data_IF_274098928317
#
_entry.id   IF_274098928317
#
_cell.length_a   1.000
_cell.length_b   1.000
_cell.length_c   1.000
_cell.angle_alpha   90.00
_cell.angle_beta   90.00
_cell.angle_gamma   90.00
#
_symmetry.space_group_name_H-M   'P 1'
#
loop_
_entity.id
_entity.type
_entity.pdbx_description
1 polymer ?
#
# COMPACT_ATOMS: atom_id res chain seq x y z
N UNK A 1 -13.14 -28.11 -47.01
CA UNK A 1 -13.09 -27.18 -46.54
C UNK A 1 -13.74 -26.54 -45.10
N UNK A 2 -12.61 -26.10 -44.82
CA UNK A 2 -12.66 -25.64 -43.27
C UNK A 2 -12.79 -26.61 -42.06
N UNK A 3 -11.85 -26.70 -41.28
CA UNK A 3 -12.06 -26.73 -39.75
C UNK A 3 -12.39 -25.26 -38.97
N UNK A 4 -12.28 -25.15 -37.73
CA UNK A 4 -11.97 -24.72 -36.46
C UNK A 4 -12.40 -25.37 -35.35
N UNK A 5 -11.72 -26.24 -34.96
CA UNK A 5 -10.90 -25.75 -33.39
C UNK A 5 -11.26 -24.23 -33.02
N UNK A 6 -12.49 -24.18 -31.47
CA UNK A 6 -11.97 -23.77 -30.36
C UNK A 6 -12.06 -24.19 -29.45
N UNK A 7 -11.48 -24.42 -28.46
CA UNK A 7 -11.20 -24.62 -27.20
C UNK A 7 -12.10 -23.46 -26.40
N UNK A 8 -12.70 -24.13 -25.11
CA UNK A 8 -12.80 -23.34 -23.61
C UNK A 8 -11.98 -23.06 -23.08
N UNK A 9 -10.73 -22.56 -23.37
CA UNK A 9 -9.88 -22.68 -22.26
C UNK A 9 -10.29 -21.84 -21.27
N UNK A 10 -10.14 -22.26 -19.73
CA UNK A 10 -10.66 -22.53 -18.64
C UNK A 10 -9.53 -21.23 -18.01
N UNK A 11 -10.14 -20.35 -18.37
CA UNK A 11 -9.37 -18.39 -17.51
C UNK A 11 -10.65 -18.93 -16.21
N UNK A 12 -9.39 -18.77 -15.08
CA UNK A 12 -10.10 -18.91 -13.89
C UNK A 12 -11.04 -17.61 -13.69
N UNK A 13 -11.96 -18.58 -13.24
CA UNK A 13 -13.49 -17.65 -12.91
C UNK A 13 -13.17 -16.41 -11.67
N UNK A 14 -13.73 -15.82 -11.61
CA UNK A 14 -14.23 -14.20 -10.94
C UNK A 14 -14.26 -14.96 -9.45
N UNK A 15 -15.27 -16.02 -9.23
CA UNK A 15 -14.83 -17.00 -8.08
C UNK A 15 -13.52 -17.60 -7.19
N UNK A 16 -12.63 -17.36 -7.63
CA UNK A 16 -11.26 -17.50 -7.30
C UNK A 16 -10.64 -16.35 -6.84
N UNK A 17 -11.04 -15.33 -7.33
CA UNK A 17 -10.62 -14.19 -6.43
C UNK A 17 -11.30 -13.57 -5.08
N UNK A 18 -12.47 -14.08 -4.95
CA UNK A 18 -13.16 -13.75 -3.64
C UNK A 18 -13.00 -15.16 -2.43
N UNK A 19 -12.06 -16.17 -2.74
CA UNK A 19 -11.92 -17.55 -2.08
C UNK A 19 -10.66 -16.79 -0.96
N UNK A 20 -9.85 -16.45 -1.78
CA UNK A 20 -8.32 -16.25 -0.96
C UNK A 20 -7.85 -14.68 -0.57
N UNK A 21 -8.78 -13.76 -0.49
CA UNK A 21 -8.73 -12.56 -0.15
C UNK A 21 -9.24 -12.18 1.49
N UNK A 22 -10.04 -13.49 1.53
CA UNK A 22 -11.28 -13.09 2.92
C UNK A 22 -10.04 -13.25 4.39
N UNK A 23 -8.50 -14.18 4.06
CA UNK A 23 -7.75 -14.69 4.95
C UNK A 23 -6.61 -14.09 5.63
N UNK A 24 -6.46 -12.80 4.85
CA UNK A 24 -5.24 -11.78 5.39
C UNK A 24 -6.31 -10.71 5.33
N UNK A 25 -6.11 -10.07 6.77
CA UNK A 25 -6.88 -9.16 7.30
C UNK A 25 -6.77 -7.64 6.98
N UNK A 26 -6.44 -7.70 5.66
CA UNK A 26 -6.19 -5.60 4.90
C UNK A 26 -7.95 -5.55 3.74
N UNK A 27 -8.34 -4.75 4.30
CA UNK A 27 -9.27 -4.57 3.52
C UNK A 27 -9.20 -4.67 2.08
N UNK A 28 -10.31 -5.64 1.22
CA UNK A 28 -10.27 -6.15 -0.07
C UNK A 28 -11.68 -4.23 -0.27
N UNK A 29 -11.10 -3.35 -0.63
CA UNK A 29 -11.16 -2.10 -2.01
C UNK A 29 -12.22 -2.96 -3.31
N UNK A 30 -13.04 -4.06 -3.02
CA UNK A 30 -13.41 -4.54 -4.17
C UNK A 30 -14.51 -3.46 -5.51
N UNK A 31 -13.82 -2.41 -5.77
CA UNK A 31 -14.33 -1.56 -6.68
C UNK A 31 -15.16 -2.02 -7.80
N UNK A 32 -16.45 -2.24 -7.80
CA UNK A 32 -17.18 -2.58 -8.85
C UNK A 32 -17.75 -1.19 -9.20
N UNK A 33 -17.04 -0.96 -10.52
CA UNK A 33 -17.32 0.07 -11.60
C UNK A 33 -18.63 -0.81 -12.73
N UNK A 34 -19.95 -0.46 -12.24
CA UNK A 34 -20.82 -0.36 -13.57
C UNK A 34 -21.19 0.73 -13.66
N UNK A 35 -20.62 0.78 -15.39
CA UNK A 35 -21.52 1.91 -16.26
C UNK A 35 -20.99 1.86 -17.69
N UNK A 36 -21.43 0.95 -18.68
CA UNK A 36 -21.18 0.97 -19.87
C UNK A 36 -22.13 2.48 -20.54
N UNK A 37 -21.07 2.46 -21.43
CA UNK A 37 -21.42 3.48 -23.02
C UNK A 37 -20.10 2.77 -23.74
N UNK A 38 -21.35 2.59 -24.80
CA UNK A 38 -20.35 1.99 -25.96
C UNK A 38 -20.14 3.31 -27.04
N UNK A 39 -19.20 3.79 -27.23
CA UNK A 39 -19.14 4.82 -28.60
C UNK A 39 -17.77 4.66 -28.95
N UNK A 40 -17.64 4.64 -30.72
CA UNK A 40 -16.83 4.97 -31.33
C UNK A 40 -14.91 5.13 -31.55
N UNK A 41 -15.01 4.07 -32.12
CA UNK A 41 -13.81 3.96 -32.99
C UNK A 41 -13.30 5.64 -33.55
N UNK A 42 -12.48 6.47 -32.93
CA UNK A 42 -11.79 7.31 -33.78
C UNK A 42 -9.96 6.99 -33.46
N UNK A 43 -9.48 7.18 -34.49
CA UNK A 43 -7.67 6.81 -34.55
C UNK A 43 -7.09 8.28 -34.23
N UNK A 44 -7.16 8.78 -33.09
CA UNK A 44 -6.32 9.25 -32.32
C UNK A 44 -5.32 8.18 -31.28
N UNK A 45 -4.27 8.10 -31.90
CA UNK A 45 -3.20 7.74 -30.94
C UNK A 45 -2.85 8.80 -29.65
N UNK A 46 -3.53 9.27 -28.97
CA UNK A 46 -3.41 10.24 -28.19
C UNK A 46 -2.34 9.06 -27.08
N UNK A 47 -1.34 8.96 -26.76
CA UNK A 47 -0.01 8.69 -26.05
C UNK A 47 -0.68 8.67 -25.02
N UNK A 48 -1.53 7.97 -24.15
CA UNK A 48 -2.24 8.07 -23.16
C UNK A 48 -1.14 8.57 -22.15
N UNK A 49 -1.04 9.30 -21.42
CA UNK A 49 -0.12 10.12 -20.95
C UNK A 49 -0.44 9.62 -19.44
N UNK A 50 -1.18 9.07 -18.91
CA UNK A 50 -1.09 8.23 -17.67
C UNK A 50 0.44 7.36 -17.23
N UNK A 51 0.36 7.32 -16.36
CA UNK A 51 1.28 6.13 -15.68
C UNK A 51 0.50 5.26 -15.83
N UNK A 52 1.38 3.79 -15.91
CA UNK A 52 0.94 2.18 -16.29
C UNK A 52 0.39 1.86 -15.08
N UNK A 53 -0.02 0.94 -14.56
CA UNK A 53 -0.47 0.33 -13.16
C UNK A 53 1.11 -0.02 -12.50
N UNK A 54 1.89 -0.63 -13.50
CA UNK A 54 3.04 -1.14 -12.75
C UNK A 54 3.47 0.19 -11.97
N UNK A 55 4.07 0.95 -12.76
CA UNK A 55 4.91 2.28 -12.47
C UNK A 55 3.59 2.86 -11.30
N UNK A 56 2.40 3.08 -10.82
CA UNK A 56 1.69 3.96 -9.68
C UNK A 56 1.90 2.95 -8.82
N UNK A 57 2.11 1.31 -8.83
CA UNK A 57 2.11 0.65 -7.85
C UNK A 57 3.77 0.19 -7.21
N UNK A 58 4.67 0.75 -8.22
CA UNK A 58 6.02 1.11 -7.96
C UNK A 58 6.08 2.11 -7.13
N UNK A 59 5.66 3.43 -7.38
CA UNK A 59 5.77 4.76 -6.74
C UNK A 59 5.12 4.30 -5.17
N UNK A 60 4.19 3.82 -5.10
CA UNK A 60 3.24 3.08 -3.94
C UNK A 60 4.27 2.34 -3.06
N UNK A 61 4.76 1.47 -3.67
CA UNK A 61 5.97 0.87 -3.26
C UNK A 61 7.42 1.40 -2.79
N UNK A 62 7.28 2.50 -3.09
CA UNK A 62 8.54 2.85 -2.90
C UNK A 62 8.27 4.13 -1.32
N UNK A 63 7.04 4.51 -1.32
CA UNK A 63 6.64 4.89 -0.52
C UNK A 63 6.97 3.97 1.06
N UNK A 64 5.98 2.88 0.53
CA UNK A 64 5.68 2.22 2.10
C UNK A 64 7.20 1.14 2.23
N UNK A 65 8.15 1.15 1.84
CA UNK A 65 10.05 1.06 1.92
C UNK A 65 10.38 2.15 2.86
N UNK A 66 9.85 3.10 2.41
CA UNK A 66 10.40 4.50 2.89
C UNK A 66 9.68 4.62 4.95
N UNK A 67 8.18 4.15 4.55
CA UNK A 67 7.66 4.45 5.79
C UNK A 67 7.97 2.93 6.81
N UNK A 68 8.14 1.65 6.24
CA UNK A 68 8.91 0.72 6.86
C UNK A 68 9.73 0.28 7.45
N UNK A 69 10.88 1.76 6.61
CA UNK A 69 12.37 1.55 7.45
C UNK A 69 12.19 2.76 8.31
N UNK A 70 11.32 3.51 8.25
CA UNK A 70 11.16 4.98 9.15
C UNK A 70 10.61 4.32 10.36
N UNK A 71 9.75 3.29 10.63
CA UNK A 71 9.41 2.56 11.95
C UNK A 71 10.32 2.07 12.22
N UNK A 72 10.88 1.05 11.52
CA UNK A 72 11.48 0.21 11.95
C UNK A 72 13.37 0.10 12.59
N UNK A 73 13.77 1.60 11.73
CA UNK A 73 14.58 3.10 12.75
C UNK A 73 14.50 3.15 14.01
N UNK A 74 12.98 3.52 13.91
CA UNK A 74 12.84 4.34 15.21
C UNK A 74 12.82 2.98 16.69
N UNK A 75 11.88 1.94 16.41
CA UNK A 75 11.84 0.82 16.83
C UNK A 75 13.35 0.33 17.63
N UNK A 76 14.05 0.04 16.53
CA UNK A 76 15.47 0.04 17.31
C UNK A 76 16.64 0.49 17.84
N UNK A 77 16.17 2.09 17.44
CA UNK A 77 16.59 3.19 18.42
C UNK A 77 15.63 3.46 19.93
N UNK A 78 14.28 3.42 20.37
CA UNK A 78 13.72 3.52 21.34
C UNK A 78 13.12 1.93 22.13
N UNK A 79 13.10 2.15 23.26
CA UNK A 79 12.72 1.01 24.22
C UNK A 79 11.38 1.32 24.48
N UNK A 80 10.34 0.51 24.57
CA UNK A 80 9.02 0.76 25.06
C UNK A 80 8.54 1.57 26.50
N UNK A 81 9.91 1.15 27.11
CA UNK A 81 9.89 2.34 28.48
C UNK A 81 10.06 3.57 28.41
N UNK A 82 10.95 3.90 27.47
CA UNK A 82 11.12 5.79 26.71
C UNK A 82 10.25 6.02 26.25
N UNK A 83 9.36 5.14 25.32
CA UNK A 83 8.11 5.70 24.50
C UNK A 83 7.25 5.75 25.51
N UNK A 84 7.03 4.81 26.65
CA UNK A 84 5.57 5.38 27.65
C UNK A 84 5.98 6.39 28.46
N UNK A 85 7.36 6.13 28.51
CA UNK A 85 7.15 8.29 29.67
C UNK A 85 7.24 9.41 29.12
N UNK A 86 7.59 9.51 27.59
CA UNK A 86 7.76 10.63 26.92
C UNK A 86 6.10 11.23 27.00
N UNK A 87 6.87 12.25 26.41
CA UNK A 87 5.38 13.45 26.35
C UNK A 87 4.40 13.42 25.73
N UNK A 88 4.65 12.70 24.03
CA UNK A 88 3.81 11.85 23.45
C UNK A 88 3.14 10.62 24.13
N UNK A 89 3.32 10.09 24.59
CA UNK A 89 2.23 9.11 25.33
C UNK A 89 1.47 9.62 26.30
N UNK A 90 1.77 10.25 27.01
CA UNK A 90 0.92 11.23 27.64
C UNK A 90 -0.11 11.81 26.85
N UNK A 91 0.07 12.37 25.85
CA UNK A 91 -0.82 13.02 25.19
C UNK A 91 -2.04 11.75 24.27
N UNK A 92 -1.41 10.64 23.67
CA UNK A 92 -2.20 9.55 23.56
C UNK A 92 -2.93 8.70 24.79
N UNK A 93 -2.10 9.05 25.80
CA UNK A 93 -2.54 8.32 27.36
C UNK A 93 -4.37 8.60 26.64
N UNK A 94 -4.94 7.67 26.34
CA UNK A 94 -6.17 7.13 26.90
C UNK A 94 -6.21 6.32 27.66
N UNK A 95 -7.56 6.70 29.15
CA UNK A 95 -7.44 5.51 30.11
C UNK A 95 -8.70 3.92 29.12
N UNK A 96 -9.21 4.29 28.19
CA UNK A 96 -9.55 2.88 27.34
C UNK A 96 -8.98 2.60 26.74
N UNK A 97 -7.78 2.57 26.07
CA UNK A 97 -6.53 1.71 25.08
C UNK A 97 -6.26 0.71 25.37
N UNK A 98 -6.19 -0.27 24.64
CA UNK A 98 -6.50 -1.76 24.83
C UNK A 98 -4.56 -1.93 24.44
N UNK A 99 -4.04 -0.97 23.91
CA UNK A 99 -2.42 -1.07 23.44
C UNK A 99 -1.94 0.45 23.98
N UNK A 100 -0.59 0.40 24.02
CA UNK A 100 0.56 1.25 24.53
C UNK A 100 0.84 2.12 23.22
N UNK A 101 1.23 3.41 23.57
CA UNK A 101 1.93 4.15 22.42
C UNK A 101 3.11 3.30 21.56
N UNK A 102 3.70 2.72 22.03
CA UNK A 102 4.70 2.02 21.57
C UNK A 102 4.42 0.36 20.80
N UNK A 103 2.76 0.12 21.19
CA UNK A 103 2.65 -1.03 20.59
C UNK A 103 1.62 -0.87 19.55
N UNK A 104 1.51 0.48 19.80
CA UNK A 104 0.81 1.26 18.32
C UNK A 104 1.87 1.42 17.43
N UNK A 105 2.41 2.06 17.49
CA UNK A 105 3.69 1.87 16.54
C UNK A 105 4.45 0.73 15.80
N UNK A 106 4.29 0.18 17.15
CA UNK A 106 4.87 -1.77 16.53
C UNK A 106 3.59 -1.75 15.44
N UNK A 107 2.60 -2.04 15.94
CA UNK A 107 1.38 -2.29 14.80
C UNK A 107 1.32 -1.53 13.28
N UNK A 108 1.67 -0.39 13.47
CA UNK A 108 1.65 0.32 12.00
C UNK A 108 3.17 -0.26 11.33
N UNK A 109 3.91 -0.38 12.31
CA UNK A 109 5.13 -0.89 11.47
C UNK A 109 4.52 -2.32 11.08
N UNK A 110 4.09 -3.07 11.48
CA UNK A 110 3.74 -4.24 10.61
C UNK A 110 2.76 -4.47 9.72
N UNK A 111 1.98 -3.03 9.73
CA UNK A 111 1.24 -2.81 8.16
C UNK A 111 2.16 -2.02 6.98
N UNK A 112 2.83 -1.47 6.91
CA UNK A 112 3.77 -1.06 6.54
C UNK A 112 4.63 -2.27 5.78
N UNK A 113 5.44 -2.99 6.54
CA UNK A 113 5.75 -4.37 5.63
C UNK A 113 4.60 -5.29 5.28
N UNK A 114 3.41 -5.28 6.06
CA UNK A 114 2.24 -5.95 5.16
C UNK A 114 1.95 -5.56 3.55
N UNK A 115 2.22 -4.28 3.38
CA UNK A 115 1.85 -2.96 2.25
C UNK A 115 3.06 -3.51 1.38
N UNK A 116 4.26 -3.45 2.18
CA UNK A 116 5.64 -4.14 0.80
C UNK A 116 5.26 -5.18 0.30
N UNK A 117 5.11 -6.12 1.06
CA UNK A 117 4.87 -7.72 0.62
C UNK A 117 3.48 -7.72 -0.35
N UNK A 118 2.44 -7.32 0.18
CA UNK A 118 1.23 -6.93 -0.67
C UNK A 118 1.64 -6.31 -2.34
N UNK A 119 2.42 -5.23 -2.20
CA UNK A 119 2.56 -4.64 -3.58
C UNK A 119 3.95 -5.16 -4.32
N UNK A 120 4.40 -6.09 -3.67
CA UNK A 120 5.95 -6.45 -4.55
C UNK A 120 5.09 -7.40 -5.47
N UNK A 121 4.49 -8.37 -4.47
CA UNK A 121 3.56 -9.51 -4.97
C UNK A 121 2.61 -9.49 -5.74
N UNK A 122 1.79 -8.16 -6.03
CA UNK A 122 1.25 -7.76 -7.05
C UNK A 122 1.47 -7.29 -8.20
N UNK A 123 2.95 -6.26 -8.63
CA UNK A 123 3.77 -6.13 -9.37
C UNK A 123 3.99 -6.96 -10.18
N UNK A 124 4.80 -7.89 -8.96
CA UNK A 124 5.35 -9.61 -9.84
C UNK A 124 3.85 -10.00 -10.91
N UNK A 125 2.70 -10.10 -10.01
CA UNK A 125 1.22 -10.59 -11.06
C UNK A 125 1.29 -9.88 -12.06
N UNK A 126 1.29 -8.89 -12.12
CA UNK A 126 1.16 -7.90 -13.44
C UNK A 126 2.11 -8.18 -14.34
N UNK A 127 3.46 -8.47 -13.77
CA UNK A 127 4.56 -9.18 -14.50
C UNK A 127 5.72 -7.85 -14.90
N UNK A 128 5.31 -6.86 -13.48
CA UNK A 128 6.52 -5.75 -13.45
C UNK A 128 7.72 -6.48 -12.65
N UNK A 129 8.33 -5.51 -12.57
CA UNK A 129 9.82 -5.73 -11.20
C UNK A 129 9.45 -4.71 -10.18
N UNK A 130 9.34 -5.21 -9.01
CA UNK A 130 9.07 -4.35 -8.09
C UNK A 130 10.27 -3.17 -7.62
N UNK A 131 9.98 -2.19 -7.24
CA UNK A 131 11.37 -1.42 -6.67
C UNK A 131 11.72 -1.92 -5.71
N UNK A 132 13.05 -1.63 -5.54
CA UNK A 132 13.94 -2.12 -4.34
C UNK A 132 13.86 -1.05 -3.33
N UNK A 133 13.97 -1.65 -2.08
CA UNK A 133 14.41 -0.25 -0.95
C UNK A 133 15.41 0.45 -1.14
N UNK A 134 15.73 1.22 -0.95
CA UNK A 134 16.34 2.62 -1.24
C UNK A 134 17.63 2.44 0.44
N UNK A 135 18.52 3.22 0.22
CA UNK A 135 19.22 2.96 1.96
C UNK A 135 18.85 4.67 2.07
N UNK A 136 18.39 4.88 3.81
CA UNK A 136 17.36 5.81 4.81
C UNK A 136 18.42 5.98 5.53
N UNK A 137 18.63 7.33 5.27
CA UNK A 137 18.96 7.73 6.84
C UNK A 137 17.88 8.93 7.68
N UNK A 138 17.63 8.77 8.70
CA UNK A 138 16.51 9.55 9.29
C UNK A 138 17.26 10.28 10.68
N UNK A 139 16.29 11.58 10.42
CA UNK A 139 16.98 12.55 11.31
C UNK A 139 15.87 12.85 12.58
N UNK A 140 15.70 12.70 13.41
CA UNK A 140 14.85 13.20 14.51
C UNK A 140 15.65 13.38 15.45
N UNK A 141 15.27 14.42 16.34
CA UNK A 141 16.42 14.41 17.68
C UNK A 141 14.97 14.22 18.88
N UNK A 142 14.23 13.87 18.37
CA UNK A 142 13.05 13.51 19.61
C UNK A 142 12.08 12.71 19.28
N UNK A 143 11.20 11.98 20.21
CA UNK A 143 10.13 11.27 19.75
C UNK A 143 9.02 11.99 19.37
N UNK A 144 8.61 13.27 19.93
CA UNK A 144 7.86 14.56 19.00
C UNK A 144 7.74 14.63 17.75
N UNK A 145 8.95 14.71 17.35
CA UNK A 145 9.99 15.01 16.18
C UNK A 145 9.61 13.89 14.85
N UNK A 146 9.77 12.78 15.72
CA UNK A 146 9.36 11.35 15.05
C UNK A 146 7.81 11.43 14.60
N UNK A 147 7.17 11.45 15.55
CA UNK A 147 5.46 11.00 15.61
C UNK A 147 5.22 12.57 13.98
N UNK A 148 6.04 13.67 14.69
CA UNK A 148 5.09 15.02 13.69
C UNK A 148 5.76 14.27 12.34
N UNK A 149 7.03 13.48 12.32
CA UNK A 149 7.41 13.11 10.86
C UNK A 149 6.39 12.06 9.74
N UNK A 150 5.95 11.40 11.47
CA UNK A 150 5.37 9.60 10.82
C UNK A 150 4.04 10.53 10.28
N UNK A 151 3.28 11.46 10.90
CA UNK A 151 1.57 12.22 10.70
C UNK A 151 2.11 12.46 9.44
N UNK A 152 2.95 12.89 8.79
CA UNK A 152 3.30 13.42 7.08
C UNK A 152 3.53 12.53 6.75
N UNK A 153 4.16 11.45 6.90
CA UNK A 153 4.60 10.28 5.88
C UNK A 153 3.34 9.35 5.54
N UNK A 154 2.00 9.00 6.57
CA UNK A 154 0.76 8.99 6.68
C UNK A 154 -0.01 9.50 5.61
N UNK A 155 -0.19 10.39 6.13
CA UNK A 155 -0.79 11.50 5.18
C UNK A 155 -0.73 11.49 3.84
N UNK A 156 0.78 11.22 3.42
CA UNK A 156 1.21 11.41 1.58
C UNK A 156 0.97 9.90 1.58
N UNK A 157 1.09 9.08 2.00
CA UNK A 157 0.63 7.40 1.56
C UNK A 157 -1.02 7.21 1.07
N UNK A 158 -1.44 7.97 2.62
CA UNK A 158 -2.63 7.70 2.09
C UNK A 158 -3.58 8.89 1.18
N UNK A 159 -3.10 10.18 0.66
CA UNK A 159 -2.92 10.61 -0.27
C UNK A 159 -2.69 10.17 -1.51
N UNK A 160 -1.48 9.35 -1.82
CA UNK A 160 -1.00 8.60 -2.90
C UNK A 160 -1.75 7.58 -3.28
N UNK A 161 -2.29 6.42 -2.31
CA UNK A 161 -3.38 5.66 -2.75
C UNK A 161 -4.57 6.14 -3.15
N UNK A 162 -4.87 7.33 -2.66
CA UNK A 162 -6.24 8.00 -2.83
C UNK A 162 -6.01 8.32 -4.81
N UNK A 163 -4.87 8.91 -4.92
CA UNK A 163 -4.55 9.72 -6.07
C UNK A 163 -4.47 8.56 -7.11
N UNK A 164 -4.13 6.67 -6.24
CA UNK A 164 -3.37 5.77 -7.44
C UNK A 164 -4.87 5.00 -7.90
N UNK A 165 -5.85 5.28 -7.27
CA UNK A 165 -7.00 4.66 -7.33
C UNK A 165 -7.63 4.69 -8.64
N UNK A 166 -8.06 5.58 -9.18
CA UNK A 166 -8.71 5.86 -10.50
C UNK A 166 -7.95 5.40 -11.58
N UNK A 167 -6.25 5.48 -11.26
CA UNK A 167 -5.46 4.97 -12.40
C UNK A 167 -5.04 3.80 -12.26
N UNK A 168 -5.78 2.63 -11.58
CA UNK A 168 -5.42 1.66 -11.57
C UNK A 168 -6.73 0.90 -13.05
N UNK A 169 -6.45 0.69 -13.87
CA UNK A 169 -7.32 -0.14 -14.66
C UNK A 169 -7.64 -1.53 -14.68
N UNK A 170 -8.54 -2.09 -14.33
CA UNK A 170 -9.17 -3.27 -14.08
C UNK A 170 -9.80 -4.39 -15.41
#
# INVERSE_FOLDING_TARGET
MTDPSARTDGGRSRRGFMSDAALAGAGALALSATSGVAAGNDGSSDVDSSPSDVEVLNYALALEHLEAAYYNDFLAEYTESEVERSAVAEYFARPTLQYSTYQQIQDVRDHEEAHVDALRQTITDLGGTPVEPAAYEFSYGSIAEFVAIADRLEAVGVSAYAGAAPLIDS
#
